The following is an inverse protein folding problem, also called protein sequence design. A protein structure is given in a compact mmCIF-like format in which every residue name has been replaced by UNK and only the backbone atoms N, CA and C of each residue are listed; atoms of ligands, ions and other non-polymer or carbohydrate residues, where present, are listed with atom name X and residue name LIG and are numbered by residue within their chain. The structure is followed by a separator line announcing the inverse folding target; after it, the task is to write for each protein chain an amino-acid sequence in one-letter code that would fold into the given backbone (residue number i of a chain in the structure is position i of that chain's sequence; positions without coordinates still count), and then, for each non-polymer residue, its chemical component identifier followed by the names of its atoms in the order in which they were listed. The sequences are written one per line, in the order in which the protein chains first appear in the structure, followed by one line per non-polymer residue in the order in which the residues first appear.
data_IF_990822635029
#
_entry.id   IF_990822635029
#
_cell.length_a   1.000
_cell.length_b   1.000
_cell.length_c   1.000
_cell.angle_alpha   90.00
_cell.angle_beta   90.00
_cell.angle_gamma   90.00
#
_symmetry.space_group_name_H-M   'P 1'
#
loop_
_entity.id
_entity.type
_entity.pdbx_description
1 polymer ?
#
# COMPACT_ATOMS: atom_id res chain seq x y z
N UNK A 1 -14.47 36.67 -42.02
CA UNK A 1 -15.29 36.04 -42.56
C UNK A 1 -15.22 35.29 -44.11
N UNK A 2 -14.27 34.95 -44.02
CA UNK A 2 -13.95 33.35 -44.85
C UNK A 2 -13.82 31.77 -44.61
N UNK A 3 -13.74 31.38 -43.58
CA UNK A 3 -13.56 30.12 -43.36
C UNK A 3 -15.39 29.82 -43.50
N UNK A 4 -15.98 30.10 -43.47
CA UNK A 4 -17.49 29.56 -43.54
C UNK A 4 -17.50 29.55 -44.87
N UNK A 5 -17.74 29.80 -45.97
CA UNK A 5 -17.49 29.78 -47.35
C UNK A 5 -17.28 28.02 -47.66
N UNK A 6 -15.97 27.75 -47.17
CA UNK A 6 -15.70 26.25 -47.87
C UNK A 6 -15.96 25.13 -46.82
N UNK A 7 -16.85 24.91 -46.03
CA UNK A 7 -17.08 24.19 -45.19
C UNK A 7 -17.66 22.55 -45.82
N UNK A 8 -18.31 23.38 -47.07
CA UNK A 8 -18.85 21.92 -48.08
C UNK A 8 -18.26 21.81 -48.58
N UNK A 9 -16.96 22.00 -49.16
CA UNK A 9 -16.03 21.27 -49.96
C UNK A 9 -15.02 20.77 -49.13
N UNK A 10 -14.73 20.61 -47.62
CA UNK A 10 -13.38 19.98 -47.16
C UNK A 10 -14.59 19.09 -46.32
N UNK A 11 -15.29 18.76 -46.24
CA UNK A 11 -16.29 18.07 -45.28
C UNK A 11 -14.92 16.80 -44.59
N UNK A 12 -14.62 15.98 -45.33
CA UNK A 12 -13.82 15.13 -45.23
C UNK A 12 -12.38 15.34 -44.26
N UNK A 13 -11.41 16.64 -44.65
CA UNK A 13 -10.64 17.16 -43.73
C UNK A 13 -11.15 17.74 -42.61
N UNK A 14 -12.32 18.07 -42.16
CA UNK A 14 -12.84 18.37 -41.11
C UNK A 14 -13.08 17.44 -40.06
N UNK A 15 -13.92 16.08 -41.39
CA UNK A 15 -14.33 15.01 -39.89
C UNK A 15 -12.64 14.32 -39.71
N UNK A 16 -11.69 14.29 -40.75
CA UNK A 16 -10.28 14.05 -40.01
C UNK A 16 -9.89 15.03 -38.83
N UNK A 17 -9.58 15.47 -39.09
CA UNK A 17 -9.16 17.31 -37.99
C UNK A 17 -9.54 16.37 -36.90
N UNK A 18 -11.57 16.19 -36.63
CA UNK A 18 -12.30 16.00 -35.72
C UNK A 18 -11.45 14.72 -35.23
N UNK A 19 -11.58 13.40 -35.45
CA UNK A 19 -11.46 12.16 -35.00
C UNK A 19 -9.45 12.43 -34.56
N UNK A 20 -8.77 13.20 -35.45
CA UNK A 20 -7.73 13.28 -34.79
C UNK A 20 -7.69 14.41 -33.40
N UNK A 21 -8.63 15.03 -33.06
CA UNK A 21 -8.93 16.10 -32.11
C UNK A 21 -9.22 15.17 -30.97
N UNK A 22 -10.15 14.40 -31.64
CA UNK A 22 -10.85 13.27 -30.60
C UNK A 22 -9.98 12.12 -29.87
N UNK A 23 -9.01 11.79 -31.26
CA UNK A 23 -8.05 10.39 -30.17
C UNK A 23 -7.14 10.95 -29.54
N UNK A 24 -6.39 12.41 -30.03
CA UNK A 24 -5.70 13.10 -28.91
C UNK A 24 -6.14 13.84 -27.54
N UNK A 25 -7.37 13.97 -27.47
CA UNK A 25 -8.04 14.46 -26.01
C UNK A 25 -8.13 12.77 -24.90
N UNK A 26 -8.48 11.67 -26.14
CA UNK A 26 -8.80 10.28 -24.98
C UNK A 26 -7.09 9.77 -24.75
N UNK A 27 -6.21 10.11 -25.57
CA UNK A 27 -4.89 9.39 -25.15
C UNK A 27 -4.52 10.67 -24.14
N UNK A 28 -5.02 11.98 -24.22
CA UNK A 28 -4.36 12.53 -23.17
C UNK A 28 -5.48 12.58 -21.92
N UNK A 29 -6.55 12.31 -21.53
CA UNK A 29 -7.61 11.77 -20.91
C UNK A 29 -7.04 10.58 -19.89
N UNK A 30 -5.85 9.40 -20.91
CA UNK A 30 -6.21 8.18 -20.43
C UNK A 30 -4.86 8.13 -19.52
N UNK A 31 -3.98 9.09 -19.90
CA UNK A 31 -2.12 8.87 -19.44
C UNK A 31 -2.39 9.43 -17.96
N UNK A 32 -2.85 10.23 -17.59
CA UNK A 32 -2.40 10.86 -16.43
C UNK A 32 -3.33 9.91 -15.41
N UNK A 33 -4.14 9.42 -15.97
CA UNK A 33 -4.98 8.10 -15.05
C UNK A 33 -4.23 7.02 -15.21
N UNK A 34 -3.29 6.35 -15.92
CA UNK A 34 -2.37 5.73 -16.16
C UNK A 34 -1.61 5.66 -14.74
N UNK A 35 -0.84 7.03 -15.45
CA UNK A 35 -0.21 7.47 -14.84
C UNK A 35 -0.23 7.07 -12.79
N UNK A 36 -1.48 7.78 -12.57
CA UNK A 36 -1.90 7.75 -10.66
C UNK A 36 -2.12 6.45 -10.45
N UNK A 37 -2.14 5.75 -11.00
CA UNK A 37 -2.74 4.18 -10.93
C UNK A 37 -1.51 3.43 -10.96
N UNK A 38 -0.37 3.49 -11.71
CA UNK A 38 1.05 2.65 -11.41
C UNK A 38 1.12 3.30 -10.36
N UNK A 39 1.80 4.85 -10.15
CA UNK A 39 2.38 4.98 -8.78
C UNK A 39 2.04 4.91 -7.99
N UNK A 40 0.49 4.85 -7.41
CA UNK A 40 0.16 4.22 -6.59
C UNK A 40 0.17 2.43 -6.04
N UNK A 41 -0.19 2.10 -7.00
CA UNK A 41 0.61 0.49 -6.91
C UNK A 41 1.94 0.17 -6.71
N UNK A 42 2.72 0.99 -7.48
CA UNK A 42 4.57 0.77 -7.01
C UNK A 42 4.59 1.60 -5.81
N UNK A 43 4.07 2.52 -4.98
CA UNK A 43 3.94 3.17 -3.93
C UNK A 43 4.03 2.25 -2.83
N UNK A 44 2.63 1.54 -3.13
CA UNK A 44 1.90 0.56 -2.27
C UNK A 44 2.45 -0.75 -1.55
N UNK A 45 3.46 -0.95 -3.51
CA UNK A 45 4.45 -2.74 -2.99
C UNK A 45 5.48 -2.06 -2.17
N UNK A 46 6.57 -1.06 -2.91
CA UNK A 46 7.39 -0.72 -2.42
C UNK A 46 7.46 -0.52 -0.87
N UNK A 47 6.23 0.05 -0.07
CA UNK A 47 5.98 0.23 1.41
C UNK A 47 5.50 -0.98 2.21
N UNK A 48 5.37 -1.90 1.17
CA UNK A 48 4.88 -3.41 2.01
C UNK A 48 5.95 -3.97 2.15
N UNK A 49 7.38 -4.19 0.86
CA UNK A 49 8.45 -4.96 1.20
C UNK A 49 9.24 -4.25 2.03
N UNK A 50 9.41 -2.68 2.08
CA UNK A 50 9.96 -2.04 3.26
C UNK A 50 9.29 -2.96 4.93
N UNK A 51 8.11 -2.92 4.93
CA UNK A 51 7.03 -3.30 5.83
C UNK A 51 7.64 -4.84 6.71
N UNK A 52 7.30 -5.64 5.47
CA UNK A 52 7.62 -6.82 5.74
C UNK A 52 9.47 -7.33 5.93
N UNK A 53 10.42 -6.56 5.66
CA UNK A 53 12.25 -6.33 6.31
C UNK A 53 12.04 -5.67 7.44
N UNK A 54 11.19 -4.54 7.39
CA UNK A 54 11.09 -4.12 9.38
C UNK A 54 10.88 -5.65 10.28
N UNK A 55 9.57 -6.29 9.64
CA UNK A 55 9.13 -7.03 10.37
C UNK A 55 10.23 -8.44 10.72
N UNK A 56 10.56 -8.92 9.48
CA UNK A 56 11.87 -10.27 9.68
C UNK A 56 12.94 -9.48 10.49
N UNK A 57 13.56 -8.36 10.45
CA UNK A 57 14.62 -7.47 11.35
C UNK A 57 14.58 -7.35 12.36
N UNK A 58 13.30 -7.25 12.78
CA UNK A 58 12.85 -6.22 14.62
C UNK A 58 11.77 -7.58 15.05
N UNK A 59 10.87 -7.45 14.34
CA UNK A 59 9.80 -8.11 15.09
C UNK A 59 10.01 -9.85 15.18
N UNK A 60 10.28 -10.52 14.25
CA UNK A 60 10.79 -11.71 14.62
C UNK A 60 11.84 -12.39 15.10
N UNK A 61 12.80 -11.92 15.24
CA UNK A 61 13.90 -11.95 16.36
C UNK A 61 13.47 -11.99 17.53
N UNK A 62 12.48 -10.85 17.63
CA UNK A 62 12.52 -10.70 19.37
C UNK A 62 11.44 -11.48 19.90
N UNK A 63 10.34 -12.29 19.04
CA UNK A 63 9.48 -12.84 19.81
C UNK A 63 10.17 -14.19 19.99
N UNK A 64 10.68 -14.73 18.40
CA UNK A 64 11.65 -16.03 18.71
C UNK A 64 12.82 -15.95 19.77
N UNK A 65 12.94 -15.06 20.34
CA UNK A 65 13.74 -14.97 21.31
C UNK A 65 13.21 -14.67 22.80
N UNK A 66 11.93 -14.29 22.92
CA UNK A 66 11.18 -13.80 23.92
C UNK A 66 10.36 -15.48 24.26
N UNK A 67 9.98 -16.45 23.47
CA UNK A 67 8.93 -17.44 23.17
C UNK A 67 10.10 -18.54 22.71
N UNK A 68 11.47 -18.36 23.00
CA UNK A 68 12.65 -19.47 22.75
C UNK A 68 12.00 -20.81 21.09
N UNK A 69 11.05 -19.91 20.73
CA UNK A 69 10.27 -20.99 19.71
C UNK A 69 10.28 -20.71 18.13
N UNK A 70 10.42 -20.96 16.87
CA UNK A 70 9.93 -21.09 15.90
C UNK A 70 8.68 -20.18 15.52
N UNK A 71 8.42 -18.64 14.86
CA UNK A 71 7.42 -17.94 14.86
C UNK A 71 7.06 -17.70 13.81
N UNK A 72 6.14 -17.92 12.91
CA UNK A 72 5.75 -17.37 11.75
C UNK A 72 4.62 -15.84 12.04
N UNK A 73 4.02 -15.39 10.83
CA UNK A 73 4.00 -14.31 10.64
C UNK A 73 3.29 -13.90 9.17
N UNK A 74 1.92 -13.80 9.33
CA UNK A 74 1.15 -12.78 8.28
C UNK A 74 0.75 -11.30 7.97
N UNK A 75 1.47 -10.97 7.04
CA UNK A 75 1.11 -9.62 6.94
C UNK A 75 -0.01 -9.29 5.65
N UNK A 76 -1.13 -8.65 6.50
CA UNK A 76 -1.79 -8.08 4.92
C UNK A 76 -1.59 -6.93 4.82
N UNK A 77 -1.88 -7.16 3.17
CA UNK A 77 -1.50 -6.23 1.89
C UNK A 77 -2.96 -4.86 1.98
N UNK A 78 -3.68 -4.71 2.89
CA UNK A 78 -4.44 -3.75 3.21
C UNK A 78 -3.72 -2.48 3.54
N UNK A 79 -3.31 -1.42 2.67
CA UNK A 79 -2.67 -0.24 3.43
C UNK A 79 -3.62 0.48 3.53
N UNK A 80 -3.98 0.67 4.83
CA UNK A 80 -5.45 1.95 5.61
C UNK A 80 -5.31 3.49 5.25
N UNK A 81 -5.26 4.42 4.16
CA UNK A 81 -5.91 5.48 3.76
C UNK A 81 -3.75 6.10 3.54
N UNK A 82 -4.02 7.25 2.66
CA UNK A 82 -3.29 7.98 2.43
C UNK A 82 -2.30 8.93 3.02
N UNK A 83 -2.92 8.94 4.41
CA UNK A 83 -1.91 9.91 5.37
C UNK A 83 -1.18 9.10 6.62
N UNK A 84 -1.19 7.75 6.99
CA UNK A 84 -0.35 6.71 7.51
C UNK A 84 -0.70 5.32 6.93
N UNK A 85 0.48 5.01 5.95
CA UNK A 85 0.62 3.80 5.55
C UNK A 85 1.05 3.25 6.69
N UNK A 86 0.34 2.10 6.75
CA UNK A 86 0.63 1.58 8.20
C UNK A 86 0.14 -0.03 7.24
N UNK A 87 0.68 -1.02 7.67
CA UNK A 87 0.34 -2.84 7.35
C UNK A 87 -0.32 -3.30 9.00
N UNK A 88 -1.20 -4.10 8.85
CA UNK A 88 -1.90 -4.73 9.76
C UNK A 88 -1.28 -6.11 9.44
N UNK A 89 -0.44 -7.20 10.98
CA UNK A 89 -0.43 -8.65 10.27
C UNK A 89 -0.83 -9.48 12.10
N UNK A 90 -0.61 -10.43 12.11
CA UNK A 90 -0.56 -11.40 13.17
C UNK A 90 0.57 -12.00 12.75
N UNK A 91 1.45 -12.20 14.35
CA UNK A 91 2.52 -13.62 14.51
C UNK A 91 2.07 -14.29 14.94
N UNK A 92 1.83 -15.96 14.49
CA UNK A 92 1.66 -16.78 14.81
C UNK A 92 2.95 -17.72 15.54
N UNK A 93 2.46 -18.27 17.10
CA UNK A 93 3.44 -18.70 17.96
C UNK A 93 2.94 -20.31 18.08
N UNK A 94 3.56 -21.28 17.70
CA UNK A 94 3.19 -22.42 17.56
C UNK A 94 2.74 -23.40 18.45
N UNK A 95 3.57 -22.99 19.67
CA UNK A 95 3.26 -23.47 20.75
C UNK A 95 2.75 -22.75 22.28
N UNK A 96 1.88 -21.76 21.71
CA UNK A 96 1.69 -20.48 23.21
C UNK A 96 0.55 -20.77 23.22
N UNK A 97 -0.23 -22.13 24.17
CA UNK A 97 -1.39 -22.20 24.59
C UNK A 97 -2.23 -20.78 24.72
N UNK A 98 -1.68 -19.85 25.10
CA UNK A 98 -2.79 -18.65 25.79
C UNK A 98 -3.06 -17.37 24.93
N UNK A 99 -1.92 -17.34 23.79
CA UNK A 99 -1.79 -16.22 22.72
C UNK A 99 -1.24 -17.35 21.42
N UNK A 100 -1.75 -17.62 20.91
CA UNK A 100 -1.52 -18.14 19.49
C UNK A 100 -1.46 -16.83 18.85
N UNK A 101 -1.67 -16.12 18.50
CA UNK A 101 -1.53 -15.15 17.54
C UNK A 101 -1.50 -13.65 18.26
N UNK A 102 -0.57 -13.46 17.64
CA UNK A 102 -0.39 -12.04 18.42
C UNK A 102 -0.57 -10.90 17.09
N UNK A 103 -1.51 -10.10 17.02
CA UNK A 103 -1.55 -9.00 15.94
C UNK A 103 -0.89 -7.44 16.18
N UNK A 104 -0.31 -7.19 14.93
CA UNK A 104 0.82 -5.92 15.00
C UNK A 104 0.54 -5.09 14.23
N UNK A 105 0.70 -3.61 14.25
CA UNK A 105 1.03 -2.61 13.01
C UNK A 105 2.19 -2.29 12.88
N UNK A 106 2.36 -2.41 11.32
CA UNK A 106 3.93 -2.11 11.13
C UNK A 106 3.56 -0.46 10.03
N UNK A 107 4.34 0.39 10.64
CA UNK A 107 4.34 1.33 10.01
C UNK A 107 5.64 1.98 9.33
N UNK A 108 5.83 1.32 7.88
CA UNK A 108 7.14 1.04 6.89
C UNK A 108 7.92 2.75 7.19
N UNK A 109 7.41 3.88 6.81
CA UNK A 109 7.62 5.59 6.86
C UNK A 109 8.59 5.71 8.02
N UNK A 110 8.03 5.10 8.93
CA UNK A 110 8.29 5.52 10.87
C UNK A 110 9.34 4.32 11.39
N UNK A 111 9.71 3.53 10.04
CA UNK A 111 10.10 1.92 10.50
C UNK A 111 9.98 1.62 12.41
N UNK A 112 8.67 1.67 12.67
CA UNK A 112 7.61 1.56 13.76
C UNK A 112 7.18 0.57 13.77
N UNK A 113 7.22 -0.58 15.15
CA UNK A 113 6.19 -1.70 15.36
C UNK A 113 5.06 -1.17 16.21
N UNK A 114 4.05 -1.75 16.56
CA UNK A 114 2.60 -1.23 17.50
C UNK A 114 2.43 -2.75 17.06
N UNK A 115 2.24 -3.29 18.71
CA UNK A 115 1.92 -4.70 18.96
C UNK A 115 0.42 -4.51 19.74
N UNK A 116 -0.81 -5.22 19.85
CA UNK A 116 -1.61 -5.47 20.68
C UNK A 116 -1.88 -5.90 21.88
N UNK A 117 -1.27 -5.09 22.77
CA UNK A 117 -1.20 -5.41 23.92
C UNK A 117 -2.93 -6.15 24.62
N UNK A 118 -3.11 -7.19 24.68
CA UNK A 118 -4.25 -8.63 25.13
C UNK A 118 -4.76 -7.78 26.63
N UNK A 119 -4.08 -7.01 27.50
CA UNK A 119 -4.91 -6.45 28.80
C UNK A 119 -4.85 -5.41 28.31
N UNK A 120 -5.02 -4.32 27.75
CA UNK A 120 -5.33 -3.23 27.77
C UNK A 120 -6.01 -3.36 26.43
N UNK A 121 -6.06 -3.91 25.87
CA UNK A 121 -6.42 -3.80 24.11
C UNK A 121 -6.43 -2.32 23.15
N UNK A 122 -4.72 -2.18 23.61
CA UNK A 122 -3.96 -0.74 22.91
C UNK A 122 -2.89 -1.33 22.29
N UNK A 123 -2.78 -0.86 21.10
CA UNK A 123 -1.42 -0.83 20.31
C UNK A 123 -0.44 -0.48 21.06
N UNK A 124 0.67 -1.19 21.96
CA UNK A 124 1.78 -0.31 21.92
C UNK A 124 3.33 -0.71 21.01
N UNK A 125 4.10 0.14 21.87
CA UNK A 125 5.52 -0.12 21.26
C UNK A 125 6.28 -1.94 21.60
N UNK A 126 6.93 -2.17 20.06
CA UNK A 126 7.39 -3.49 20.64
C UNK A 126 8.63 -3.71 21.59
N UNK A 127 8.95 -2.66 22.15
CA UNK A 127 9.95 -2.15 22.84
C UNK A 127 9.57 -2.46 24.32
N UNK A 128 8.37 -1.76 24.43
CA UNK A 128 7.34 -1.92 25.76
C UNK A 128 7.11 -3.05 26.25
N UNK A 129 6.25 -3.58 24.85
CA UNK A 129 5.77 -4.76 25.14
C UNK A 129 6.55 -5.91 25.82
N UNK A 130 8.23 -5.57 25.00
CA UNK A 130 8.65 -7.03 25.49
C UNK A 130 8.84 -6.61 27.01
N UNK A 131 9.21 -5.65 27.52
CA UNK A 131 10.03 -5.33 29.06
C UNK A 131 8.52 -6.08 29.84
N UNK A 132 7.32 -6.06 29.14
CA UNK A 132 6.60 -6.54 30.37
C UNK A 132 6.31 -8.24 29.84
#
# INVERSE_FOLDING_TARGET
MLLAKNLRKNKRLFLVIGIVAVANLSIMATFPKLHLSTDKKVHSNNHFIAAEQIIQKTLLPLISKKYQQDCSYQLQKTSTCADACFFTGEVIIKKHHSYPRLPFKVFPKHNRVLVLDTRTRKYIDLKTWLKK
#
